data_IF_026030988873
#
_entry.id   IF_026030988873
#
_cell.length_a   1.000
_cell.length_b   1.000
_cell.length_c   1.000
_cell.angle_alpha   90.00
_cell.angle_beta   90.00
_cell.angle_gamma   90.00
#
_symmetry.space_group_name_H-M   'P 1'
#
loop_
_entity.id
_entity.type
_entity.pdbx_description
1 polymer ?
#
# COMPACT_ATOMS: atom_id res chain seq x y z
N UNK A 1 17.30 30.60 2.36
CA UNK A 1 15.74 29.80 1.99
C UNK A 1 15.09 30.21 2.26
N UNK A 2 14.11 30.79 1.38
CA UNK A 2 12.54 31.50 1.63
C UNK A 2 11.75 30.64 2.63
N UNK A 3 11.34 31.29 3.59
CA UNK A 3 10.62 30.59 4.43
C UNK A 3 9.35 30.17 3.80
N UNK A 4 9.32 28.79 3.24
CA UNK A 4 8.13 28.09 3.21
C UNK A 4 6.96 28.26 4.32
N UNK A 5 5.77 29.22 3.77
CA UNK A 5 4.96 29.08 5.19
C UNK A 5 4.88 27.79 5.28
N UNK A 6 4.83 26.90 6.39
CA UNK A 6 4.18 25.78 6.79
C UNK A 6 2.48 25.26 6.58
N UNK A 7 2.04 24.78 6.04
CA UNK A 7 0.66 24.35 5.60
C UNK A 7 -0.28 24.41 6.68
N UNK A 8 -0.93 24.56 6.95
CA UNK A 8 -2.00 24.44 7.96
C UNK A 8 -2.02 22.93 8.27
N UNK A 9 -1.94 22.16 7.25
CA UNK A 9 -2.21 20.71 7.83
C UNK A 9 -1.42 19.64 6.37
N UNK A 10 -0.55 18.98 6.91
CA UNK A 10 -0.12 18.57 5.52
C UNK A 10 -0.82 17.07 5.25
N UNK A 11 -2.00 16.43 5.81
CA UNK A 11 -2.72 15.70 5.05
C UNK A 11 -3.75 15.56 4.19
N UNK A 12 -4.53 17.13 3.88
CA UNK A 12 -5.28 17.53 2.65
C UNK A 12 -4.62 17.59 0.96
N UNK A 13 -3.25 16.88 1.39
CA UNK A 13 -2.47 16.59 -0.29
C UNK A 13 -2.89 15.16 -0.28
N UNK A 14 -3.27 14.82 -1.88
CA UNK A 14 -2.52 15.69 -3.17
C UNK A 14 -3.42 16.90 -3.82
N UNK A 15 -3.01 17.55 -4.17
CA UNK A 15 -3.76 18.87 -4.93
C UNK A 15 -4.92 17.94 -6.36
N UNK A 16 -5.56 18.92 -6.72
CA UNK A 16 -6.85 18.14 -7.85
C UNK A 16 -6.69 17.32 -9.02
N UNK A 17 -4.89 17.82 -8.94
CA UNK A 17 -4.15 17.09 -10.17
C UNK A 17 -3.36 15.76 -9.79
N UNK A 18 -3.48 15.48 -8.33
CA UNK A 18 -2.67 14.56 -7.94
C UNK A 18 -1.47 14.51 -7.69
N UNK A 19 -0.75 15.73 -7.31
CA UNK A 19 0.57 16.45 -6.98
C UNK A 19 0.70 16.63 -5.27
N UNK A 20 1.86 15.93 -4.30
CA UNK A 20 2.18 16.19 -3.77
C UNK A 20 3.45 17.28 -3.95
N UNK A 21 2.86 18.31 -4.03
CA UNK A 21 3.80 19.55 -4.56
C UNK A 21 4.45 18.73 -5.38
N UNK A 22 5.88 18.43 -5.59
CA UNK A 22 6.76 18.23 -6.61
C UNK A 22 6.37 16.70 -7.21
N UNK A 23 5.70 15.94 -6.24
CA UNK A 23 6.06 14.11 -6.71
C UNK A 23 4.12 13.95 -7.05
N UNK A 24 4.09 12.65 -7.77
CA UNK A 24 2.65 12.13 -7.83
C UNK A 24 2.07 12.48 -9.60
N UNK A 25 0.99 12.96 -9.65
CA UNK A 25 0.45 13.23 -10.79
C UNK A 25 -0.11 12.31 -11.45
N UNK A 26 -0.32 12.31 -13.28
CA UNK A 26 -0.63 11.49 -13.95
C UNK A 26 0.07 11.29 -15.26
N UNK A 27 1.44 10.21 -15.15
CA UNK A 27 2.27 9.93 -15.77
C UNK A 27 1.84 8.54 -16.21
N UNK A 28 1.63 8.80 -17.10
CA UNK A 28 0.68 7.75 -18.22
C UNK A 28 0.38 7.28 -19.39
N UNK A 29 -0.01 6.08 -19.74
CA UNK A 29 -0.19 6.28 -21.35
C UNK A 29 -1.55 6.89 -21.40
N UNK A 30 -1.63 7.64 -22.61
CA UNK A 30 -3.19 8.35 -23.07
C UNK A 30 -4.59 7.57 -22.85
N UNK A 31 -4.12 6.23 -23.29
CA UNK A 31 -5.49 5.05 -23.26
C UNK A 31 -5.59 4.49 -21.89
N UNK A 32 -4.80 4.78 -20.97
CA UNK A 32 -4.94 4.36 -19.74
C UNK A 32 -5.73 5.60 -18.81
N UNK A 33 -5.98 7.06 -19.86
CA UNK A 33 -6.02 7.91 -18.54
C UNK A 33 -7.77 7.74 -18.52
N UNK A 34 -8.69 7.04 -19.21
CA UNK A 34 -10.26 7.01 -19.28
C UNK A 34 -10.63 6.32 -18.11
N UNK A 35 -9.74 4.85 -18.00
CA UNK A 35 -9.86 4.30 -16.83
C UNK A 35 -9.39 4.73 -15.58
N UNK A 36 -8.18 5.69 -15.76
CA UNK A 36 -7.68 6.40 -14.25
C UNK A 36 -8.54 7.45 -13.81
N UNK A 37 -9.78 7.98 -14.53
CA UNK A 37 -10.35 8.58 -14.22
C UNK A 37 -11.76 8.30 -14.20
N UNK A 38 -11.92 6.89 -14.35
CA UNK A 38 -13.25 6.38 -14.14
C UNK A 38 -13.33 5.71 -12.59
N UNK A 39 -11.85 5.48 -12.33
CA UNK A 39 -11.17 4.99 -10.94
C UNK A 39 -11.33 6.46 -9.69
N UNK A 40 -11.04 7.38 -10.12
CA UNK A 40 -10.82 8.62 -9.48
C UNK A 40 -12.77 8.71 -9.21
N UNK A 41 -13.32 8.42 -9.91
CA UNK A 41 -14.42 8.97 -9.73
C UNK A 41 -15.20 8.39 -9.00
N UNK A 42 -14.87 6.34 -9.16
CA UNK A 42 -15.94 6.07 -8.40
C UNK A 42 -14.85 5.81 -6.86
N UNK A 43 -13.59 5.68 -6.54
CA UNK A 43 -13.04 6.36 -5.52
C UNK A 43 -13.88 7.21 -4.54
N UNK A 44 -13.54 8.72 -5.33
CA UNK A 44 -14.38 9.76 -4.86
C UNK A 44 -16.25 9.58 -3.86
N UNK A 45 -16.43 9.03 -5.06
CA UNK A 45 -18.03 9.00 -4.47
C UNK A 45 -18.25 7.93 -3.70
N UNK A 46 -17.60 6.58 -3.69
CA UNK A 46 -17.20 6.03 -2.28
C UNK A 46 -16.57 6.50 -1.33
N UNK A 47 -15.79 7.25 -1.04
CA UNK A 47 -15.12 8.35 -0.31
C UNK A 47 -16.13 9.04 0.49
N UNK A 48 -17.33 9.73 -0.60
CA UNK A 48 -18.90 10.40 -0.22
C UNK A 48 -19.82 9.58 0.66
N UNK A 49 -19.37 8.42 0.02
CA UNK A 49 -20.86 7.29 0.42
C UNK A 49 -20.74 6.47 2.07
N UNK A 50 -21.41 6.99 3.49
CA UNK A 50 -21.43 6.33 4.32
C UNK A 50 -21.33 4.82 4.46
N UNK A 51 -22.04 4.31 3.44
CA UNK A 51 -22.54 2.79 3.09
C UNK A 51 -21.37 2.26 3.08
N UNK A 52 -20.36 2.69 1.84
CA UNK A 52 -18.97 2.32 1.61
C UNK A 52 -18.09 2.15 3.06
N UNK A 53 -18.07 3.08 3.89
CA UNK A 53 -17.48 3.51 5.03
C UNK A 53 -17.89 2.08 6.02
N UNK A 54 -19.08 2.24 6.01
CA UNK A 54 -19.90 0.89 6.62
C UNK A 54 -19.16 -0.57 6.13
N UNK A 55 -18.98 -0.59 5.27
CA UNK A 55 -18.86 -2.22 4.61
C UNK A 55 -17.35 -2.60 5.07
N UNK A 56 -16.77 -1.57 4.49
CA UNK A 56 -14.97 -1.40 4.53
C UNK A 56 -14.88 -1.83 6.26
N UNK A 57 -15.70 -1.23 7.13
CA UNK A 57 -15.26 -1.17 9.13
C UNK A 57 -15.63 -2.54 9.29
N UNK A 58 -16.57 -3.10 8.25
CA UNK A 58 -17.51 -4.07 9.13
C UNK A 58 -16.41 -5.78 8.56
N UNK A 59 -15.63 -5.66 7.01
CA UNK A 59 -14.49 -6.31 6.35
C UNK A 59 -13.74 -6.45 7.44
N UNK A 60 -13.03 -4.91 7.92
CA UNK A 60 -11.32 -4.59 8.60
C UNK A 60 -11.72 -5.64 9.64
N UNK A 61 -12.85 -5.99 10.26
CA UNK A 61 -13.10 -6.00 11.54
C UNK A 61 -13.50 -7.55 11.92
N UNK A 62 -14.65 -7.89 11.19
CA UNK A 62 -14.94 -9.41 11.36
C UNK A 62 -14.03 -10.43 10.33
N UNK A 63 -13.48 -9.27 8.89
CA UNK A 63 -12.41 -10.41 7.75
C UNK A 63 -11.28 -10.59 7.86
N UNK A 64 -10.66 -9.35 8.52
CA UNK A 64 -9.45 -8.82 8.69
C UNK A 64 -8.78 -9.00 9.78
N UNK A 65 -9.91 -8.87 11.14
CA UNK A 65 -9.38 -9.20 12.55
C UNK A 65 -8.89 -7.68 13.26
N UNK A 66 -9.08 -7.02 12.59
CA UNK A 66 -8.80 -5.57 13.29
C UNK A 66 -9.86 -5.25 14.45
N UNK A 67 -9.36 -4.15 15.08
CA UNK A 67 -7.74 -3.58 14.81
C UNK A 67 -6.61 -4.30 15.99
N UNK A 68 -5.91 -4.34 15.19
CA UNK A 68 -3.97 -5.38 15.01
C UNK A 68 -4.26 -4.65 16.48
N UNK A 69 -3.38 -5.28 17.19
CA UNK A 69 -2.44 -5.65 18.94
C UNK A 69 -1.40 -4.31 18.60
N UNK A 70 -1.42 -3.21 19.56
CA UNK A 70 -0.35 -2.98 19.67
C UNK A 70 0.39 -3.39 21.15
N UNK A 71 1.53 -4.57 20.57
CA UNK A 71 2.69 -5.25 21.93
C UNK A 71 3.68 -4.16 22.25
N UNK A 72 3.72 -4.18 23.81
CA UNK A 72 4.95 -3.53 24.28
C UNK A 72 6.15 -4.78 24.36
N UNK A 73 7.12 -4.10 24.05
CA UNK A 73 8.25 -5.28 23.55
C UNK A 73 8.68 -5.04 24.51
N UNK A 74 9.21 -5.52 25.64
CA UNK A 74 9.69 -5.67 26.97
C UNK A 74 11.27 -5.59 27.14
N UNK A 75 11.28 -7.07 26.43
CA UNK A 75 12.81 -7.11 26.52
C UNK A 75 13.40 -6.91 25.22
N UNK A 76 13.05 -6.55 24.25
CA UNK A 76 13.89 -6.20 23.71
C UNK A 76 13.97 -4.36 24.27
N UNK A 77 13.13 -3.79 24.16
CA UNK A 77 13.68 -2.00 25.32
C UNK A 77 14.45 -2.50 26.31
N UNK A 78 14.37 -3.27 27.21
CA UNK A 78 15.29 -3.85 27.82
C UNK A 78 16.95 -3.63 27.29
N UNK A 79 16.97 -4.71 26.57
CA UNK A 79 18.10 -5.03 25.26
C UNK A 79 18.69 -4.08 24.45
N UNK A 80 18.08 -2.62 24.17
CA UNK A 80 18.56 -1.73 23.81
C UNK A 80 19.11 -0.40 24.44
N UNK A 81 18.08 -0.66 26.10
CA UNK A 81 18.28 0.13 27.30
C UNK A 81 18.22 1.65 26.98
N UNK A 82 17.20 2.27 25.95
CA UNK A 82 16.52 3.29 25.38
C UNK A 82 15.22 3.45 25.21
N UNK A 83 14.68 3.50 24.57
CA UNK A 83 13.27 3.87 24.29
C UNK A 83 12.54 2.93 24.65
N UNK A 84 11.06 2.66 24.93
CA UNK A 84 10.17 1.56 25.17
C UNK A 84 9.86 1.52 23.70
N UNK A 85 9.63 0.17 23.80
CA UNK A 85 9.33 -0.21 22.16
C UNK A 85 7.79 -0.74 22.11
N UNK A 86 6.94 -0.23 21.09
CA UNK A 86 6.00 -0.78 20.83
C UNK A 86 6.04 -1.16 19.50
N UNK A 87 5.37 -2.79 19.28
CA UNK A 87 4.87 -2.87 17.57
C UNK A 87 3.35 -2.70 17.67
N UNK A 88 3.40 -2.10 16.46
CA UNK A 88 1.92 -2.37 15.67
C UNK A 88 1.80 -3.41 14.88
N UNK A 89 1.14 -4.90 15.27
CA UNK A 89 1.37 -6.19 14.81
C UNK A 89 0.10 -6.19 14.00
N UNK A 90 0.76 -5.70 12.82
CA UNK A 90 -0.42 -6.00 11.36
C UNK A 90 0.54 -6.91 10.92
N UNK A 91 1.46 -7.87 11.38
CA UNK A 91 1.51 -8.94 10.75
C UNK A 91 0.15 -10.52 11.28
N UNK A 92 -0.36 -10.22 12.62
CA UNK A 92 -1.73 -11.14 12.97
C UNK A 92 -2.90 -10.44 11.95
N UNK A 93 -3.05 -9.29 11.23
CA UNK A 93 -3.96 -9.38 10.39
C UNK A 93 -4.14 -10.88 9.29
N UNK A 94 -5.64 -10.91 8.97
CA UNK A 94 -6.19 -11.74 7.56
C UNK A 94 -4.82 -11.99 6.75
N UNK A 95 -4.79 -12.80 6.24
CA UNK A 95 -2.99 -13.16 4.96
C UNK A 95 -1.65 -13.04 5.82
N UNK A 96 -1.36 -12.30 6.51
CA UNK A 96 -0.29 -12.11 7.68
C UNK A 96 0.38 -10.72 7.22
N UNK A 97 -0.18 -9.70 6.85
CA UNK A 97 0.21 -8.28 6.74
C UNK A 97 -0.53 -7.77 6.50
N UNK A 98 -0.23 -6.19 6.58
CA UNK A 98 -0.57 -4.90 6.46
C UNK A 98 -1.84 -4.51 4.89
N UNK A 99 -1.08 -5.77 3.98
CA UNK A 99 -1.51 -5.73 2.29
C UNK A 99 -3.45 -5.98 1.94
N UNK A 100 -4.12 -6.51 3.08
CA UNK A 100 -5.09 -6.45 3.35
C UNK A 100 -6.25 -5.54 3.50
N UNK A 101 -5.58 -4.62 3.93
CA UNK A 101 -6.25 -3.46 4.02
C UNK A 101 -6.60 -2.52 2.70
N UNK A 102 -5.86 -2.87 2.12
CA UNK A 102 -5.74 -1.64 0.67
C UNK A 102 -6.75 -2.74 -0.01
N UNK A 103 -5.79 -4.03 -0.01
CA UNK A 103 -7.02 -5.09 -1.20
C UNK A 103 -8.53 -4.87 -0.81
N UNK A 104 -8.90 -5.15 0.37
CA UNK A 104 -10.20 -4.63 1.17
C UNK A 104 -10.97 -3.53 0.40
N UNK A 105 -10.19 -2.42 0.61
CA UNK A 105 -11.01 -1.12 -0.01
C UNK A 105 -10.79 -1.34 -1.63
N UNK A 106 -10.06 -1.65 -2.57
CA UNK A 106 -9.75 -1.68 -3.65
C UNK A 106 -10.67 -2.68 -4.26
N UNK A 107 -11.36 -3.93 -3.78
CA UNK A 107 -12.04 -4.86 -4.32
C UNK A 107 -13.16 -4.28 -3.80
N UNK A 108 -13.72 -3.54 -2.88
CA UNK A 108 -14.73 -3.03 -2.92
C UNK A 108 -15.43 -2.40 -4.07
N UNK A 109 -14.13 -1.51 -3.87
CA UNK A 109 -14.25 -0.37 -5.31
C UNK A 109 -14.60 -1.29 -6.68
N UNK A 110 -14.18 -2.64 -7.29
CA UNK A 110 -13.87 -3.21 -8.12
C UNK A 110 -15.30 -4.04 -8.55
N UNK A 111 -15.88 -3.95 -7.33
CA UNK A 111 -17.02 -4.67 -7.14
C UNK A 111 -18.35 -3.29 -7.38
N UNK A 112 -18.03 -2.18 -6.89
CA UNK A 112 -18.95 -0.98 -7.04
C UNK A 112 -18.79 -0.28 -8.96
N UNK A 113 -17.59 -0.77 -9.38
CA UNK A 113 -17.67 -0.51 -10.79
C UNK A 113 -18.02 -1.69 -11.61
N UNK A 114 -18.48 -2.99 -11.00
CA UNK A 114 -19.39 -3.91 -11.93
C UNK A 114 -18.18 -4.64 -12.42
N UNK A 115 -16.66 -4.47 -12.26
CA UNK A 115 -15.41 -5.19 -12.47
C UNK A 115 -15.69 -6.84 -12.07
N UNK A 116 -15.61 -7.64 -13.13
CA UNK A 116 -15.19 -9.26 -13.05
C UNK A 116 -14.22 -9.75 -12.69
N UNK A 117 -13.15 -9.23 -13.45
CA UNK A 117 -11.36 -9.69 -13.41
C UNK A 117 -10.84 -8.97 -12.81
N UNK A 118 -10.03 -9.35 -11.89
CA UNK A 118 -8.86 -8.66 -11.23
C UNK A 118 -7.29 -9.35 -11.35
N UNK A 119 -6.60 -8.00 -11.52
CA UNK A 119 -5.25 -8.25 -11.77
C UNK A 119 -4.07 -7.36 -10.85
N UNK A 120 -3.28 -8.21 -10.31
CA UNK A 120 -1.88 -7.35 -9.68
C UNK A 120 -1.05 -7.94 -9.83
N UNK A 121 0.05 -6.82 -9.38
CA UNK A 121 1.77 -7.16 -9.14
C UNK A 121 2.16 -7.94 -8.13
N UNK A 122 3.18 -8.67 -8.20
CA UNK A 122 4.01 -8.92 -6.75
C UNK A 122 4.84 -9.25 -7.15
N UNK A 123 5.67 -8.64 -5.73
CA UNK A 123 7.56 -8.99 -5.82
C UNK A 123 7.63 -10.62 -4.41
N UNK A 124 7.63 -10.11 -2.95
CA UNK A 124 7.52 -10.78 -2.53
C UNK A 124 6.41 -11.79 -2.16
N UNK A 125 5.41 -11.83 -2.65
CA UNK A 125 4.03 -12.48 -3.06
C UNK A 125 3.18 -11.91 -2.07
N UNK A 126 3.11 -11.29 -1.05
CA UNK A 126 2.21 -11.43 -0.05
C UNK A 126 1.05 -10.19 -0.42
N UNK A 127 1.37 -8.97 -1.29
CA UNK A 127 0.59 -8.51 -2.14
C UNK A 127 -0.32 -9.30 -2.83
N UNK A 128 -0.05 -9.91 -4.13
CA UNK A 128 -0.47 -11.46 -4.84
C UNK A 128 -1.21 -12.18 -4.09
N UNK A 129 -0.85 -13.05 -2.57
CA UNK A 129 -1.75 -13.38 -1.66
C UNK A 129 -2.80 -12.70 -1.10
N UNK A 130 -2.99 -11.04 -0.50
CA UNK A 130 -4.16 -10.83 -0.13
C UNK A 130 -5.03 -10.77 -1.19
N UNK A 131 -4.51 -9.97 -2.29
CA UNK A 131 -5.53 -10.35 -4.00
C UNK A 131 -6.37 -11.02 -4.09
N UNK A 132 -5.30 -12.35 -3.96
CA UNK A 132 -6.17 -13.63 -4.37
C UNK A 132 -7.43 -13.77 -3.46
N UNK A 133 -6.93 -13.55 -2.67
CA UNK A 133 -7.92 -13.58 -1.11
C UNK A 133 -9.11 -13.03 -1.17
N UNK A 134 -8.75 -11.80 -1.30
CA UNK A 134 -10.26 -10.94 -1.55
C UNK A 134 -10.77 -11.38 -2.68
N UNK A 135 -10.05 -11.63 -4.18
CA UNK A 135 -10.70 -12.32 -5.44
C UNK A 135 -11.79 -13.19 -4.96
N UNK A 136 -10.93 -14.70 -4.38
CA UNK A 136 -11.69 -15.83 -4.17
C UNK A 136 -12.94 -15.28 -3.26
N UNK A 137 -13.06 -14.31 -1.74
CA UNK A 137 -13.95 -13.78 -1.17
C UNK A 137 -15.55 -13.70 -2.33
N UNK A 138 -14.94 -13.06 -3.42
CA UNK A 138 -16.17 -12.18 -4.01
C UNK A 138 -16.12 -13.17 -5.43
N UNK A 139 -15.70 -13.84 -5.87
CA UNK A 139 -15.67 -14.80 -6.93
C UNK A 139 -15.37 -14.41 -8.27
N UNK A 140 -14.19 -13.34 -7.99
CA UNK A 140 -13.68 -12.14 -8.78
C UNK A 140 -12.65 -13.06 -9.89
N UNK A 141 -12.17 -13.44 -11.11
CA UNK A 141 -11.32 -14.19 -11.54
C UNK A 141 -9.85 -13.10 -11.41
N UNK A 142 -8.88 -13.87 -10.87
CA UNK A 142 -7.53 -13.09 -10.32
C UNK A 142 -6.53 -13.56 -11.15
N UNK A 143 -5.87 -13.02 -12.07
CA UNK A 143 -4.16 -12.54 -12.65
C UNK A 143 -3.14 -12.05 -11.68
N UNK A 144 -2.25 -12.47 -11.32
CA UNK A 144 -1.17 -11.80 -10.55
C UNK A 144 -0.07 -11.87 -11.16
N UNK A 145 0.86 -11.40 -11.64
CA UNK A 145 1.96 -10.89 -12.83
C UNK A 145 2.94 -10.63 -11.57
N UNK A 146 4.11 -11.73 -11.58
CA UNK A 146 5.24 -12.27 -10.81
C UNK A 146 6.23 -11.90 -11.58
N UNK A 147 7.66 -11.20 -10.77
CA UNK A 147 8.86 -11.41 -11.52
C UNK A 147 9.44 -12.76 -11.50
N UNK A 148 10.38 -13.69 -12.85
CA UNK A 148 10.32 -14.59 -12.88
C UNK A 148 11.44 -14.98 -11.78
N UNK A 149 12.46 -14.19 -11.40
CA UNK A 149 13.33 -14.42 -10.25
C UNK A 149 12.61 -14.41 -9.06
N UNK A 150 11.73 -13.86 -8.66
CA UNK A 150 10.58 -13.60 -7.43
C UNK A 150 10.02 -14.98 -7.02
N UNK A 151 9.94 -15.58 -8.40
CA UNK A 151 8.54 -17.19 -8.56
C UNK A 151 9.59 -18.29 -7.57
N UNK A 152 10.57 -18.46 -7.93
CA UNK A 152 11.49 -18.85 -7.39
C UNK A 152 11.77 -19.37 -5.78
N UNK A 153 12.02 -18.22 -5.32
CA UNK A 153 12.55 -17.61 -3.87
C UNK A 153 11.26 -17.71 -2.83
N UNK A 154 9.98 -17.74 -3.85
CA UNK A 154 8.91 -17.21 -2.97
C UNK A 154 7.47 -18.03 -2.98
N UNK A 155 7.97 -19.36 -3.28
CA UNK A 155 7.37 -20.95 -3.50
C UNK A 155 5.94 -20.79 -2.27
N UNK A 156 6.35 -20.75 -1.08
CA UNK A 156 5.35 -20.50 -0.25
C UNK A 156 3.98 -19.76 -0.45
N UNK A 157 4.26 -18.28 -1.01
CA UNK A 157 3.16 -17.48 -1.36
C UNK A 157 2.64 -17.69 -2.75
N UNK A 158 3.48 -17.99 -3.82
CA UNK A 158 2.79 -19.12 -4.91
C UNK A 158 1.79 -20.35 -4.68
N UNK A 159 2.14 -20.93 -4.14
CA UNK A 159 1.11 -22.23 -3.24
C UNK A 159 -0.30 -21.72 -3.10
N UNK A 160 -0.18 -20.76 -2.06
CA UNK A 160 -1.10 -20.26 -1.52
C UNK A 160 -1.82 -19.54 -2.61
N UNK A 161 -1.49 -18.79 -3.48
CA UNK A 161 -2.29 -17.49 -4.52
C UNK A 161 -2.72 -18.91 -5.38
N UNK A 162 -1.90 -20.08 -5.70
CA UNK A 162 -2.68 -21.21 -6.33
C UNK A 162 -4.13 -22.01 -5.29
N UNK A 163 -3.75 -22.07 -4.79
CA UNK A 163 -5.08 -22.56 -3.40
C UNK A 163 -6.33 -21.82 -3.31
N UNK A 164 -5.61 -20.10 -3.63
CA UNK A 164 -7.18 -19.35 -3.67
C UNK A 164 -7.49 -19.39 -4.90
N UNK A 165 -7.30 -19.80 -5.93
CA UNK A 165 -7.39 -19.95 -7.60
C UNK A 165 -7.10 -18.51 -8.42
N UNK A 166 -6.16 -17.82 -8.15
CA UNK A 166 -5.21 -16.89 -8.53
C UNK A 166 -4.69 -17.62 -9.68
N UNK A 167 -4.40 -17.39 -11.12
CA UNK A 167 -3.31 -17.40 -12.27
C UNK A 167 -2.23 -16.04 -12.05
N UNK A 168 -1.04 -17.43 -12.17
CA UNK A 168 0.01 -16.67 -11.84
C UNK A 168 0.96 -16.30 -12.98
N UNK A 169 1.27 -15.08 -13.39
CA UNK A 169 1.98 -15.24 -15.05
C UNK A 169 3.11 -14.45 -14.36
N UNK A 170 4.07 -15.37 -15.15
CA UNK A 170 5.56 -15.09 -15.10
C UNK A 170 6.26 -14.05 -15.63
N UNK A 171 6.61 -12.95 -15.20
CA UNK A 171 7.41 -11.45 -15.97
C UNK A 171 8.36 -12.01 -16.13
N UNK A 172 9.18 -12.59 -17.63
CA UNK A 172 10.18 -12.85 -18.41
C UNK A 172 11.10 -11.42 -18.48
N UNK A 173 10.52 -10.65 -18.73
CA UNK A 173 10.91 -9.29 -19.50
C UNK A 173 11.90 -8.43 -18.31
N UNK A 174 12.85 -7.47 -19.12
CA UNK A 174 13.79 -6.45 -18.22
C UNK A 174 14.55 -7.27 -17.36
N UNK A 175 14.41 -6.94 -15.62
CA UNK A 175 14.89 -7.13 -14.76
C UNK A 175 14.41 -8.64 -14.18
N UNK A 176 13.03 -8.99 -14.42
CA UNK A 176 12.41 -10.10 -13.96
C UNK A 176 11.93 -9.78 -12.35
N UNK A 177 11.56 -9.05 -12.03
CA UNK A 177 11.31 -8.67 -10.25
C UNK A 177 10.38 -7.69 -11.25
N UNK A 178 9.58 -6.62 -9.82
CA UNK A 178 8.71 -5.80 -9.30
C UNK A 178 8.07 -4.85 -10.78
N UNK A 179 9.43 -4.30 -10.76
CA UNK A 179 9.20 -3.31 -11.94
C UNK A 179 8.36 -3.82 -12.94
N UNK A 180 9.33 -4.93 -13.77
CA UNK A 180 8.51 -5.67 -14.80
C UNK A 180 7.09 -6.39 -14.21
N UNK A 181 6.93 -6.85 -13.74
CA UNK A 181 5.53 -7.31 -13.04
C UNK A 181 4.21 -6.07 -13.11
N UNK A 182 4.76 -5.15 -12.72
CA UNK A 182 4.18 -3.87 -12.85
C UNK A 182 3.71 -3.10 -14.14
N UNK A 183 4.47 -3.54 -15.04
CA UNK A 183 4.11 -2.45 -16.17
C UNK A 183 3.60 -3.93 -17.20
N UNK A 184 3.96 -5.13 -16.83
CA UNK A 184 2.97 -6.12 -17.61
C UNK A 184 1.79 -6.10 -17.19
N UNK A 185 1.07 -5.83 -15.68
CA UNK A 185 0.28 -5.57 -15.14
C UNK A 185 -0.63 -4.13 -15.92
N UNK A 186 0.31 -3.40 -16.17
CA UNK A 186 -0.71 -2.26 -16.74
C UNK A 186 -1.27 -2.56 -18.26
N UNK A 187 -0.05 -3.07 -18.65
CA UNK A 187 -0.22 -3.51 -20.08
C UNK A 187 -1.90 -4.33 -20.30
N UNK A 188 -1.93 -5.46 -19.44
CA UNK A 188 -2.87 -6.16 -19.32
C UNK A 188 -4.39 -5.36 -19.45
N UNK A 189 -4.12 -4.48 -18.51
CA UNK A 189 -4.99 -3.46 -18.52
C UNK A 189 -5.71 -2.78 -19.14
N UNK A 190 -4.62 -1.84 -19.87
CA UNK A 190 -5.21 -1.62 -21.41
C UNK A 190 -5.79 -2.26 -22.14
N UNK A 191 -5.25 -3.76 -22.45
CA UNK A 191 -6.23 -4.53 -23.12
C UNK A 191 -7.32 -5.18 -22.90
N UNK A 192 -7.47 -4.78 -21.35
CA UNK A 192 -9.02 -5.56 -20.78
C UNK A 192 -9.78 -4.77 -20.28
N UNK A 193 -9.94 -3.48 -20.28
CA UNK A 193 -10.48 -2.40 -20.00
C UNK A 193 -11.49 -2.62 -19.40
N UNK A 194 -12.62 -3.03 -20.22
CA UNK A 194 -14.11 -2.90 -19.92
C UNK A 194 -14.35 -4.08 -18.71
N UNK A 195 -13.67 -5.01 -18.27
CA UNK A 195 -14.25 -6.31 -17.19
C UNK A 195 -13.22 -5.74 -16.09
N UNK A 196 -11.80 -5.53 -16.19
CA UNK A 196 -10.72 -5.70 -15.10
C UNK A 196 -10.87 -4.37 -14.44
N UNK A 197 -10.41 -4.57 -13.00
CA UNK A 197 -9.72 -4.08 -12.20
C UNK A 197 -8.28 -4.01 -11.77
N UNK A 198 -7.69 -3.36 -11.78
CA UNK A 198 -6.13 -3.49 -11.48
C UNK A 198 -6.05 -3.10 -9.71
N UNK A 199 -5.58 -4.03 -8.92
CA UNK A 199 -5.64 -3.55 -7.61
C UNK A 199 -3.85 -3.33 -7.52
N UNK A 200 -3.25 -2.11 -7.35
CA UNK A 200 -2.15 -1.97 -6.85
C UNK A 200 -1.69 -2.30 -5.62
N UNK A 201 -0.20 -2.93 -5.28
CA UNK A 201 -0.18 -3.20 -4.26
C UNK A 201 1.04 -1.95 -2.63
N UNK A 202 0.83 -0.51 -3.61
CA UNK A 202 1.47 0.39 -2.86
C UNK A 202 1.11 2.21 -2.90
N UNK A 203 1.45 2.58 -2.22
CA UNK A 203 1.19 3.92 -2.21
C UNK A 203 1.82 4.78 -3.38
N UNK A 204 2.17 4.05 -4.57
CA UNK A 204 2.79 4.63 -5.88
C UNK A 204 1.86 4.30 -6.74
N UNK A 205 2.16 4.86 -7.94
CA UNK A 205 1.81 5.30 -9.18
C UNK A 205 1.05 6.30 -9.58
N UNK A 206 -0.03 6.33 -10.68
CA UNK A 206 -0.40 7.96 -11.16
C UNK A 206 -1.39 8.08 -9.93
N UNK A 207 -2.27 8.78 -9.51
CA UNK A 207 -3.22 9.58 -9.46
C UNK A 207 -4.43 8.65 -9.78
N UNK A 208 -5.65 8.17 -8.79
CA UNK A 208 -5.25 8.20 -7.84
C UNK A 208 -4.67 7.36 -6.87
N UNK A 209 -3.91 6.24 -7.18
CA UNK A 209 -3.78 5.21 -6.64
C UNK A 209 -2.31 5.55 -5.20
N UNK A 210 -1.89 6.63 -5.17
CA UNK A 210 -0.79 6.82 -4.55
C UNK A 210 -2.02 7.29 -2.51
N UNK A 211 -3.07 8.16 -3.19
CA UNK A 211 -4.49 8.46 -2.01
C UNK A 211 -5.13 7.88 -1.64
N UNK A 212 -5.46 7.01 -2.76
CA UNK A 212 -6.60 5.95 -2.03
C UNK A 212 -6.06 5.16 -1.40
N UNK A 213 -4.39 4.38 -1.43
CA UNK A 213 -3.91 2.87 -1.27
C UNK A 213 -3.36 3.54 0.28
N UNK A 214 -2.92 5.26 0.59
CA UNK A 214 -3.04 5.88 1.71
C UNK A 214 -4.53 5.40 2.79
N UNK A 215 -5.53 5.87 2.19
CA UNK A 215 -6.58 6.32 2.80
C UNK A 215 -6.95 4.86 3.40
N UNK A 216 -6.80 3.56 2.81
CA UNK A 216 -7.08 2.68 2.79
C UNK A 216 -6.32 1.78 4.57
N UNK A 217 -4.87 2.48 4.34
CA UNK A 217 -3.89 2.27 4.89
C UNK A 217 -3.62 2.71 6.43
N UNK A 218 -4.92 4.40 5.90
CA UNK A 218 -4.77 4.82 7.52
C UNK A 218 -5.13 4.43 8.77
N UNK A 219 -5.60 3.26 8.69
CA UNK A 219 -6.37 2.53 9.35
C UNK A 219 -5.46 2.19 10.74
N UNK A 220 -4.06 1.92 10.07
CA UNK A 220 -2.94 1.61 11.03
C UNK A 220 -2.64 2.84 11.77
N UNK A 221 -2.41 4.10 11.46
CA UNK A 221 -2.14 5.22 12.30
C UNK A 221 -3.28 5.51 13.05
N UNK A 222 -4.76 5.69 12.58
CA UNK A 222 -5.79 5.93 13.41
C UNK A 222 -5.72 5.02 14.68
N UNK A 223 -5.59 3.54 15.05
CA UNK A 223 -5.65 2.55 15.88
C UNK A 223 -4.51 2.84 16.69
N UNK A 224 -3.15 3.46 16.28
CA UNK A 224 -1.87 3.32 17.00
C UNK A 224 -2.38 4.50 17.87
N UNK A 225 -2.62 5.56 17.41
CA UNK A 225 -2.75 6.76 18.13
C UNK A 225 -3.88 6.07 18.90
N UNK A 226 -5.28 5.99 18.71
CA UNK A 226 -5.71 5.70 19.88
C UNK A 226 -4.86 4.48 21.23
N UNK A 227 -4.73 3.52 20.31
CA UNK A 227 -3.72 2.40 21.57
C UNK A 227 -2.51 3.19 22.04
N UNK A 228 -2.08 4.14 21.39
CA UNK A 228 -0.83 4.81 22.20
C UNK A 228 -1.79 5.74 23.68
N UNK A 229 -2.62 6.26 23.05
CA UNK A 229 -3.32 7.05 24.31
C UNK A 229 -3.95 6.13 25.21
N UNK A 230 -4.06 5.32 25.10
CA UNK A 230 -4.63 4.19 26.12
C UNK A 230 -3.88 3.14 26.91
N UNK A 231 -2.06 3.30 26.34
CA UNK A 231 -1.35 2.43 26.58
C UNK A 231 -0.71 3.50 27.67
N UNK A 232 -0.36 4.65 27.02
CA UNK A 232 0.73 5.56 27.68
C UNK A 232 0.37 6.67 28.11
N UNK A 233 -1.13 7.00 27.92
CA UNK A 233 -2.04 8.59 28.15
C UNK A 233 -1.44 9.49 27.25
N UNK A 234 -0.29 9.06 26.20
CA UNK A 234 0.07 10.49 25.41
C UNK A 234 0.55 9.86 24.04
N UNK A 235 0.48 10.47 23.06
CA UNK A 235 1.07 9.93 21.88
C UNK A 235 2.69 10.09 21.95
N UNK A 236 3.13 8.93 21.01
CA UNK A 236 4.66 8.33 20.63
C UNK A 236 5.42 9.41 20.51
N UNK A 237 6.49 9.62 20.99
CA UNK A 237 7.79 10.39 20.28
C UNK A 237 8.37 9.80 19.37
N UNK A 238 8.05 8.60 18.43
CA UNK A 238 8.78 8.54 17.35
C UNK A 238 8.02 6.92 16.71
N UNK A 239 7.51 7.57 15.25
CA UNK A 239 7.07 6.32 14.60
C UNK A 239 8.02 5.77 13.71
N UNK A 240 8.40 4.76 13.44
CA UNK A 240 9.13 4.14 12.45
C UNK A 240 8.41 2.82 11.86
N UNK A 241 8.95 2.82 10.37
CA UNK A 241 8.14 2.35 9.51
C UNK A 241 9.56 2.12 8.21
N UNK A 242 9.03 0.77 7.48
CA UNK A 242 10.17 0.27 6.29
C UNK A 242 9.40 0.86 5.28
N UNK A 243 10.59 1.34 4.15
CA UNK A 243 9.65 1.85 2.73
C UNK A 243 10.34 0.85 1.88
N UNK A 244 9.27 0.42 1.29
CA UNK A 244 9.25 0.04 -0.39
C UNK A 244 8.75 0.72 -1.12
N UNK A 245 7.75 0.54 -1.60
CA UNK A 245 6.64 1.73 -2.08
C UNK A 245 5.70 2.58 -1.24
N UNK A 246 6.11 2.79 0.04
CA UNK A 246 5.60 3.27 1.33
C UNK A 246 3.95 2.97 2.11
N UNK A 247 3.78 2.21 1.69
CA UNK A 247 2.03 1.82 1.58
C UNK A 247 1.67 1.81 3.32
N UNK A 248 2.62 0.94 3.81
CA UNK A 248 2.40 0.92 5.44
C UNK A 248 2.84 1.93 6.13
N UNK A 249 4.25 2.79 5.81
CA UNK A 249 4.89 3.72 6.56
C UNK A 249 3.91 5.08 6.78
N UNK A 250 3.25 5.20 4.99
CA UNK A 250 2.49 5.81 4.99
C UNK A 250 0.96 6.21 6.09
N UNK A 251 0.44 5.00 6.14
CA UNK A 251 -0.87 4.30 6.82
C UNK A 251 -0.31 4.71 8.53
N UNK A 252 0.64 4.39 8.64
CA UNK A 252 1.13 4.32 10.02
C UNK A 252 1.42 6.38 10.15
N UNK A 253 1.71 6.69 9.50
CA UNK A 253 2.01 8.31 9.79
C UNK A 253 0.89 9.12 9.39
N UNK A 254 0.28 9.11 8.37
CA UNK A 254 -0.83 9.51 8.01
C UNK A 254 -1.47 10.58 8.62
N UNK A 255 -1.83 9.60 9.73
CA UNK A 255 -2.93 10.06 11.03
C UNK A 255 -2.11 11.23 11.83
N UNK A 256 -0.63 11.09 12.20
CA UNK A 256 0.14 11.99 12.65
C UNK A 256 1.07 13.28 12.37
N UNK A 257 0.68 13.54 10.92
CA UNK A 257 1.21 14.36 9.86
C UNK A 257 0.94 15.77 11.02
N UNK A 258 0.10 16.41 11.36
CA UNK A 258 -0.05 17.48 12.09
C UNK A 258 0.22 17.30 13.54
N UNK A 259 0.79 16.14 14.18
CA UNK A 259 1.51 16.20 15.45
C UNK A 259 2.94 16.22 15.89
N UNK A 260 3.42 17.96 16.01
CA UNK A 260 4.88 18.14 15.71
C UNK A 260 5.61 17.69 16.70
N UNK A 261 5.26 17.01 17.73
CA UNK A 261 5.61 16.23 18.39
C UNK A 261 6.14 14.98 18.38
N UNK A 262 6.02 14.43 17.21
CA UNK A 262 5.41 13.02 17.14
C UNK A 262 7.07 13.06 15.64
N UNK A 263 8.00 12.50 15.82
CA UNK A 263 9.19 11.95 14.91
C UNK A 263 8.47 10.93 13.97
N UNK A 264 9.02 11.09 12.74
CA UNK A 264 8.32 9.86 12.01
C UNK A 264 9.69 9.35 11.08
N UNK A 265 10.14 8.07 11.07
CA UNK A 265 11.46 8.07 10.52
C UNK A 265 10.61 6.13 9.77
N UNK A 266 11.26 7.03 8.40
CA UNK A 266 11.39 5.90 7.03
C UNK A 266 12.39 5.11 6.98
N UNK A 267 12.18 3.61 7.08
CA UNK A 267 13.53 3.35 6.66
C UNK A 267 13.76 2.54 5.48
N UNK A 268 14.78 2.61 4.67
CA UNK A 268 14.40 2.19 3.08
C UNK A 268 15.56 1.24 3.05
N UNK A 269 15.73 0.30 2.00
CA UNK A 269 16.64 -1.15 2.21
C UNK A 269 18.42 -0.75 1.37
N UNK A 270 19.23 -0.66 2.17
CA UNK A 270 20.72 0.18 2.18
C UNK A 270 21.50 -1.11 1.23
N UNK A 271 20.66 -2.32 1.35
CA UNK A 271 21.14 -3.39 0.80
C UNK A 271 22.46 -3.41 0.86
N UNK A 272 23.74 -3.53 0.02
CA UNK A 272 25.28 -4.04 0.67
C UNK A 272 25.79 -2.76 0.72
N UNK A 273 25.17 -1.30 1.11
CA UNK A 273 25.36 -0.19 1.39
C UNK A 273 25.12 1.14 0.23
N UNK A 274 25.20 2.04 0.64
CA UNK A 274 24.42 3.36 -0.07
C UNK A 274 25.13 3.59 -1.01
N UNK A 275 26.63 3.40 -0.65
CA UNK A 275 27.88 3.88 -1.26
C UNK A 275 28.14 2.33 -3.12
N UNK A 276 27.09 1.16 -2.87
CA UNK A 276 27.30 0.63 -3.57
C UNK A 276 26.01 0.72 -4.70
N UNK A 277 26.27 0.13 -6.02
CA UNK A 277 24.58 0.05 -6.61
C UNK A 277 23.74 -1.07 -6.56
N UNK A 278 24.41 -1.93 -5.27
CA UNK A 278 22.84 -2.79 -4.62
C UNK A 278 21.91 -2.25 -3.27
N UNK A 279 21.56 -1.71 -3.44
CA UNK A 279 20.59 -1.32 -2.96
C UNK A 279 19.34 -0.75 -3.32
N UNK A 280 18.58 -0.94 -2.58
CA UNK A 280 16.47 -0.77 -3.13
C UNK A 280 16.32 0.58 -2.19
N UNK A 281 17.09 2.05 -1.78
CA UNK A 281 16.95 3.29 -1.20
C UNK A 281 16.97 4.30 -1.93
N UNK A 282 15.72 4.35 -2.35
CA UNK A 282 14.79 5.00 -3.86
C UNK A 282 15.69 7.03 -3.37
N UNK A 283 15.02 6.94 -1.98
CA UNK A 283 14.92 8.37 -1.32
C UNK A 283 16.16 8.99 -1.12
N UNK A 284 16.72 7.78 -0.49
CA UNK A 284 18.13 7.91 0.11
C UNK A 284 19.10 8.60 -0.98
N UNK A 285 19.21 7.29 -2.13
CA UNK A 285 20.33 6.90 -3.51
C UNK A 285 20.04 7.46 -4.40
N UNK A 286 18.74 7.68 -4.63
CA UNK A 286 18.09 8.35 -5.67
C UNK A 286 17.55 9.92 -6.20
N UNK A 287 17.47 10.22 -7.10
CA UNK A 287 16.53 11.27 -7.86
C UNK A 287 15.79 11.56 -8.50
N UNK A 288 14.93 12.54 -8.14
CA UNK A 288 13.79 12.87 -9.04
C UNK A 288 13.68 12.48 -10.39
N UNK A 289 12.40 11.34 -10.69
CA UNK A 289 12.05 10.75 -12.29
C UNK A 289 10.60 10.46 -12.50
N UNK A 290 10.08 10.23 -13.47
CA UNK A 290 9.41 9.81 -14.04
C UNK A 290 9.07 8.63 -14.33
N UNK A 291 8.68 7.41 -13.34
CA UNK A 291 8.83 5.59 -13.42
C UNK A 291 7.17 5.16 -12.86
N UNK A 292 7.01 3.89 -13.50
CA UNK A 292 6.07 3.82 -13.51
C UNK A 292 4.48 4.12 -14.17
N UNK A 293 4.55 4.57 -15.70
CA UNK A 293 3.90 5.29 -16.27
C UNK A 293 4.42 6.22 -16.73
#
# INVERSE_FOLDING_TARGET
MSDAQRPNTYRDKPDAQGYFDLFGGRYVAETLMPLILELEQAYDDARADPSFQTELDYLLEHYVGRPSPLYYAERMTEHLGGAKIYFKRDELNHTGAHKINNCIGQVLLAMRMGKKRIIAETGAGQHGVATATVAAKYGLECIVYMGAKDIERQKPNLFRMHLLGAKIVPVESGSKTLKDAMNEALRDWVTNVDNTYYIIGTAAGPHPYPAMVRDFQSIIGRETKEQMMKAEGRLPDTLVACIGGGSNAIGLFHPFLDDESVSMYAVEAAGMGLDTDKHAASIAGGEPGVLHG
#
